data_IF_436022153479
#
_entry.id   IF_436022153479
#
_cell.length_a   1.000
_cell.length_b   1.000
_cell.length_c   1.000
_cell.angle_alpha   90.00
_cell.angle_beta   90.00
_cell.angle_gamma   90.00
#
_symmetry.space_group_name_H-M   'P 1'
#
loop_
_entity.id
_entity.type
_entity.pdbx_description
1 polymer ?
#
# COMPACT_ATOMS: atom_id res chain seq x y z
N UNK A 1 -38.11 0.68 -21.31
CA UNK A 1 -37.32 0.41 -20.12
C UNK A 1 -36.42 1.22 -20.25
N UNK A 2 -35.87 2.06 -18.95
CA UNK A 2 -35.20 3.15 -18.86
C UNK A 2 -34.01 2.33 -18.59
N UNK A 3 -33.12 2.39 -18.46
CA UNK A 3 -31.73 1.92 -17.67
C UNK A 3 -30.86 3.12 -17.07
N UNK A 4 -31.17 3.57 -15.80
CA UNK A 4 -29.92 4.79 -15.05
C UNK A 4 -29.14 4.25 -14.77
N UNK A 5 -27.47 4.11 -15.65
CA UNK A 5 -26.20 4.15 -15.69
C UNK A 5 -26.46 5.49 -14.09
N UNK A 6 -25.81 5.22 -13.27
CA UNK A 6 -25.46 6.67 -12.13
C UNK A 6 -23.95 6.20 -12.83
N UNK A 7 -23.73 6.92 -13.61
CA UNK A 7 -22.47 7.01 -14.09
C UNK A 7 -21.87 7.74 -12.33
N UNK A 8 -21.10 7.19 -11.62
CA UNK A 8 -20.45 8.20 -10.68
C UNK A 8 -19.03 8.34 -10.80
N UNK A 9 -18.93 9.23 -11.98
CA UNK A 9 -18.07 10.10 -12.57
C UNK A 9 -16.60 10.34 -11.67
N UNK A 10 -16.22 10.26 -10.36
CA UNK A 10 -15.09 10.67 -9.75
C UNK A 10 -14.49 9.42 -8.68
N UNK A 11 -15.01 8.59 -8.97
CA UNK A 11 -14.62 7.34 -8.45
C UNK A 11 -13.14 7.10 -9.11
N UNK A 12 -12.49 7.59 -8.63
CA UNK A 12 -10.42 7.35 -8.81
C UNK A 12 -10.27 6.36 -8.09
N UNK A 13 -10.15 4.77 -9.23
CA UNK A 13 -9.44 3.30 -8.45
C UNK A 13 -7.76 3.77 -8.26
N UNK A 14 -7.63 3.29 -7.47
CA UNK A 14 -6.11 3.30 -7.23
C UNK A 14 -5.44 1.57 -7.15
N UNK A 15 -4.34 1.45 -7.46
CA UNK A 15 -3.86 0.27 -6.95
C UNK A 15 -3.60 0.21 -5.22
N UNK A 16 -4.15 -0.65 -4.98
CA UNK A 16 -4.48 -0.86 -3.18
C UNK A 16 -2.85 -1.08 -2.64
N UNK A 17 -2.00 -1.54 -3.61
CA UNK A 17 -1.22 -1.41 -2.80
C UNK A 17 -0.33 -0.29 -2.57
N UNK A 18 -0.93 1.08 -3.34
CA UNK A 18 -0.16 2.40 -3.15
C UNK A 18 -1.22 3.24 -1.93
N UNK A 19 -1.96 2.13 -1.42
CA UNK A 19 -2.37 2.90 0.16
C UNK A 19 -1.80 1.91 1.18
N UNK A 20 -0.80 1.09 0.60
CA UNK A 20 -0.25 0.51 2.10
C UNK A 20 1.50 0.70 1.69
N UNK A 21 1.33 1.50 0.76
CA UNK A 21 2.91 2.07 0.18
C UNK A 21 3.72 3.05 1.43
N UNK A 22 4.95 2.88 2.74
CA UNK A 22 5.56 3.49 2.96
C UNK A 22 6.79 4.43 2.23
N UNK A 23 7.28 5.29 2.44
CA UNK A 23 8.42 5.77 1.27
C UNK A 23 9.66 5.40 2.13
N UNK A 24 10.71 5.05 2.07
CA UNK A 24 12.34 4.67 2.86
C UNK A 24 13.02 5.90 2.03
N UNK A 25 13.20 6.54 3.22
CA UNK A 25 13.89 7.58 3.02
C UNK A 25 15.22 7.75 2.43
N UNK A 26 16.21 6.47 2.62
CA UNK A 26 17.11 6.30 1.87
C UNK A 26 17.01 5.50 0.76
N UNK A 27 16.03 4.38 -0.07
CA UNK A 27 15.64 4.42 -1.26
C UNK A 27 15.11 5.53 -2.50
N UNK A 28 14.55 6.38 -1.77
CA UNK A 28 14.36 7.64 -2.27
C UNK A 28 15.17 8.95 -2.46
N UNK A 29 16.35 8.47 -1.69
CA UNK A 29 17.32 9.51 -1.96
C UNK A 29 18.50 8.90 -3.12
N UNK A 30 18.24 7.76 -3.56
CA UNK A 30 19.21 6.72 -4.34
C UNK A 30 18.56 6.80 -5.56
N UNK A 31 17.28 7.32 -5.70
CA UNK A 31 16.64 8.07 -6.98
C UNK A 31 16.35 8.97 -6.72
N UNK A 32 16.41 10.05 -6.17
CA UNK A 32 16.92 11.76 -6.11
C UNK A 32 15.60 12.24 -5.91
N UNK A 33 14.78 10.93 -5.20
CA UNK A 33 13.19 11.48 -4.96
C UNK A 33 13.51 12.13 -3.01
N UNK A 34 12.57 12.58 -2.66
CA UNK A 34 12.08 12.95 -1.14
C UNK A 34 10.81 12.90 -1.07
N UNK A 35 10.48 12.22 0.31
CA UNK A 35 9.48 12.29 1.12
C UNK A 35 9.42 13.15 2.13
N UNK A 36 8.14 13.90 2.03
CA UNK A 36 7.91 15.13 3.11
C UNK A 36 6.91 14.10 3.88
N UNK A 37 7.65 14.28 5.78
CA UNK A 37 6.47 13.89 6.60
C UNK A 37 5.65 15.02 6.88
N UNK A 38 4.35 14.25 6.94
CA UNK A 38 2.98 15.21 7.56
C UNK A 38 2.57 14.58 9.31
N UNK A 39 2.63 15.70 9.87
CA UNK A 39 2.32 15.72 11.39
C UNK A 39 0.72 15.05 11.39
N UNK A 40 0.31 14.93 10.04
CA UNK A 40 -1.20 14.71 10.23
C UNK A 40 -1.33 13.32 10.57
N UNK A 41 -1.85 13.19 11.88
CA UNK A 41 -2.78 11.78 12.42
C UNK A 41 -3.53 11.57 11.64
N UNK A 42 -3.55 10.30 11.19
CA UNK A 42 -4.82 9.96 10.18
C UNK A 42 -5.97 9.90 10.73
N UNK A 43 -7.12 10.61 10.06
CA UNK A 43 -8.56 10.44 10.71
C UNK A 43 -8.73 9.15 10.31
N UNK A 44 -9.51 8.44 11.65
CA UNK A 44 -10.35 7.23 11.64
C UNK A 44 -11.07 7.26 10.30
N UNK A 45 -10.72 5.90 10.10
CA UNK A 45 -11.31 5.78 8.06
C UNK A 45 -11.02 6.18 7.36
N UNK A 46 -9.72 7.25 7.43
CA UNK A 46 -8.84 7.41 6.02
C UNK A 46 -7.48 6.86 6.28
N UNK A 47 -6.97 6.57 5.05
CA UNK A 47 -5.61 6.53 4.32
C UNK A 47 -5.22 6.99 4.11
N UNK A 48 -3.60 6.57 4.12
CA UNK A 48 -2.26 7.86 3.11
C UNK A 48 -2.01 7.06 1.83
N UNK A 49 -2.10 8.31 1.32
CA UNK A 49 -1.68 8.22 -0.09
C UNK A 49 -0.89 8.74 -0.24
N UNK A 50 0.40 8.37 -1.50
CA UNK A 50 1.38 9.02 -1.30
C UNK A 50 1.13 9.80 -2.72
N UNK A 51 1.62 10.90 -3.46
CA UNK A 51 1.47 11.74 -4.34
C UNK A 51 2.75 12.05 -4.63
N UNK A 52 3.38 12.05 -5.70
CA UNK A 52 4.60 12.54 -6.23
C UNK A 52 4.36 14.05 -7.09
N UNK A 53 4.97 14.85 -6.33
CA UNK A 53 5.15 16.38 -7.27
C UNK A 53 6.32 16.66 -7.46
N UNK A 54 7.13 16.41 -8.84
CA UNK A 54 8.07 16.54 -9.32
C UNK A 54 8.95 15.56 -8.40
N UNK A 55 9.98 15.91 -7.89
CA UNK A 55 10.70 15.29 -7.09
C UNK A 55 10.44 14.91 -5.66
N UNK A 56 9.34 15.31 -5.00
CA UNK A 56 8.91 15.26 -3.65
C UNK A 56 7.94 14.22 -3.54
N UNK A 57 7.78 13.45 -2.86
CA UNK A 57 6.40 12.60 -2.45
C UNK A 57 5.88 13.18 -1.25
N UNK A 58 4.18 13.74 -1.57
CA UNK A 58 3.49 14.07 -0.40
C UNK A 58 2.59 13.39 -0.20
N UNK A 59 2.38 12.87 1.56
CA UNK A 59 1.04 12.19 2.04
C UNK A 59 -0.12 13.19 1.44
N UNK A 60 -1.35 12.42 1.21
CA UNK A 60 -2.71 12.74 0.81
C UNK A 60 -3.57 12.10 2.02
N UNK A 61 -4.28 12.58 2.41
CA UNK A 61 -5.68 11.87 2.91
C UNK A 61 -6.23 11.41 2.16
N UNK A 62 -6.62 10.30 2.20
CA UNK A 62 -7.66 9.89 1.28
C UNK A 62 -9.32 9.09 1.92
N UNK A 63 -10.47 9.17 1.37
CA UNK A 63 -11.22 7.82 1.84
C UNK A 63 -11.37 6.73 0.68
N UNK A 64 -11.38 5.83 1.48
CA UNK A 64 -11.29 4.14 0.11
C UNK A 64 -12.97 3.61 0.42
N UNK A 65 -13.05 3.08 -1.01
CA UNK A 65 -14.52 3.06 -1.08
C UNK A 65 -14.31 1.06 -1.19
N UNK A 66 -14.79 0.41 -2.26
CA UNK A 66 -14.97 -0.60 -2.75
C UNK A 66 -13.26 -1.28 -2.72
N UNK A 67 -13.00 -2.21 -2.66
CA UNK A 67 -11.79 -2.65 -2.87
C UNK A 67 -12.10 -4.05 -4.26
N UNK A 68 -11.50 -4.13 -5.25
CA UNK A 68 -11.54 -5.25 -6.37
C UNK A 68 -10.27 -5.63 -6.29
N UNK A 69 -9.38 -6.60 -5.62
CA UNK A 69 -8.55 -7.14 -5.80
C UNK A 69 -7.86 -6.58 -5.72
N UNK A 70 -6.79 -5.98 -7.04
CA UNK A 70 -5.12 -5.46 -7.24
C UNK A 70 -5.73 -3.73 -7.24
N UNK A 71 -7.25 -3.48 -7.01
CA UNK A 71 -7.54 -2.06 -7.10
C UNK A 71 -8.63 -1.41 -5.94
N UNK A 72 -8.58 -0.57 -5.42
CA UNK A 72 -9.48 -0.13 -4.26
C UNK A 72 -9.84 1.59 -4.59
N UNK A 73 -10.73 1.80 -4.90
CA UNK A 73 -11.93 2.69 -5.24
C UNK A 73 -11.36 3.91 -3.91
N UNK A 74 -11.18 4.86 -4.65
CA UNK A 74 -11.32 6.33 -3.69
C UNK A 74 -12.17 7.21 -4.05
N UNK A 75 -12.94 7.38 -3.04
CA UNK A 75 -14.42 8.26 -2.95
C UNK A 75 -14.04 9.54 -2.39
N UNK A 76 -13.31 9.88 -1.98
CA UNK A 76 -12.76 11.19 -1.89
C UNK A 76 -11.22 11.66 -1.19
N UNK A 77 -10.53 13.03 -1.51
CA UNK A 77 -9.14 13.10 -0.89
C UNK A 77 -8.07 13.22 -2.36
N UNK A 78 -8.91 12.78 -3.69
CA UNK A 78 -8.07 12.76 -4.65
C UNK A 78 -9.01 13.88 -5.77
N UNK A 79 -7.83 14.70 -6.48
CA UNK A 79 -8.55 15.23 -7.98
C UNK A 79 -8.29 14.82 -9.16
N UNK A 80 -8.15 13.26 -9.37
CA UNK A 80 -7.81 12.82 -10.42
C UNK A 80 -6.73 13.57 -11.48
N UNK A 81 -6.22 14.44 -11.10
CA UNK A 81 -5.01 14.85 -11.60
C UNK A 81 -3.66 14.39 -11.09
N UNK A 82 -3.57 13.87 -10.10
CA UNK A 82 -2.50 13.38 -9.16
C UNK A 82 -1.51 11.94 -9.86
N UNK A 83 -0.44 12.22 -9.48
CA UNK A 83 0.58 11.16 -10.01
C UNK A 83 0.59 10.51 -8.47
N UNK A 84 0.25 9.21 -8.25
CA UNK A 84 0.17 8.17 -7.43
C UNK A 84 1.18 7.48 -7.45
N UNK A 85 1.82 6.90 -6.40
CA UNK A 85 3.26 6.06 -5.78
C UNK A 85 2.67 5.17 -5.42
N UNK A 86 2.81 4.12 -5.95
CA UNK A 86 2.14 2.27 -6.46
C UNK A 86 3.24 1.40 -5.44
N UNK A 87 4.43 2.38 -5.60
CA UNK A 87 5.56 1.29 -6.25
C UNK A 87 7.11 2.08 -6.02
N UNK A 88 8.11 1.33 -5.65
CA UNK A 88 9.56 2.06 -5.87
C UNK A 88 9.92 0.71 -6.37
N UNK A 89 10.64 0.89 -7.48
CA UNK A 89 11.47 -0.25 -8.24
C UNK A 89 12.80 0.24 -8.42
N UNK A 90 13.19 -0.19 -7.65
CA UNK A 90 14.85 0.03 -7.79
C UNK A 90 15.35 -1.43 -8.44
N UNK A 91 16.75 -0.87 -9.35
CA UNK A 91 17.31 -2.29 -10.07
C UNK A 91 17.92 -3.12 -9.30
N UNK A 92 18.35 -2.76 -8.03
CA UNK A 92 19.08 -3.34 -7.17
C UNK A 92 17.57 -4.54 -6.44
N UNK A 93 17.43 -5.89 -6.77
CA UNK A 93 16.17 -6.82 -5.64
C UNK A 93 16.34 -6.48 -4.27
N UNK A 94 15.41 -5.97 -3.88
CA UNK A 94 15.04 -5.49 -2.10
C UNK A 94 14.59 -6.53 -1.93
N UNK A 95 15.11 -7.27 -1.11
CA UNK A 95 14.33 -8.40 -0.73
C UNK A 95 12.92 -7.92 0.12
N UNK A 96 12.17 -8.09 -0.02
CA UNK A 96 10.83 -7.96 0.66
C UNK A 96 11.33 -9.40 1.15
N UNK A 97 10.86 -9.09 2.45
CA UNK A 97 11.22 -9.87 3.81
C UNK A 97 9.48 -10.35 4.30
N UNK A 98 9.40 -11.30 3.44
CA UNK A 98 8.29 -11.58 3.15
C UNK A 98 8.20 -12.52 4.81
N UNK A 99 7.19 -11.71 5.74
CA UNK A 99 7.05 -11.79 6.96
C UNK A 99 7.14 -13.34 7.13
N UNK A 100 8.05 -14.18 7.49
CA UNK A 100 7.45 -15.74 7.89
C UNK A 100 6.35 -15.95 8.66
N UNK A 101 5.15 -16.22 8.14
CA UNK A 101 4.13 -16.72 8.51
C UNK A 101 4.22 -18.34 9.10
N UNK A 102 4.95 -17.88 10.44
CA UNK A 102 4.78 -19.02 11.21
C UNK A 102 3.47 -19.35 11.74
N UNK A 103 2.62 -20.03 11.29
CA UNK A 103 1.31 -20.49 11.23
C UNK A 103 1.46 -21.25 12.77
N UNK A 104 0.41 -20.67 13.87
CA UNK A 104 0.81 -21.34 15.25
C UNK A 104 0.32 -22.35 15.83
N UNK A 105 0.24 -23.10 14.58
CA UNK A 105 -0.94 -24.58 14.75
C UNK A 105 -0.07 -25.68 13.94
N UNK A 106 1.34 -25.80 13.66
CA UNK A 106 2.11 -26.69 13.30
C UNK A 106 2.64 -26.92 14.75
N UNK A 107 2.03 -28.04 15.26
CA UNK A 107 2.57 -28.87 16.04
C UNK A 107 3.67 -29.83 15.78
N UNK A 108 5.12 -29.58 16.15
CA UNK A 108 6.57 -30.07 15.60
C UNK A 108 6.17 -31.69 15.66
N UNK A 109 6.59 -32.37 15.18
CA UNK A 109 6.34 -33.79 14.87
C UNK A 109 6.91 -34.78 15.75
N UNK A 110 6.58 -35.96 16.60
CA UNK A 110 6.45 -36.09 18.23
C UNK A 110 7.52 -37.10 18.02
N UNK A 111 8.79 -36.91 19.00
CA UNK A 111 9.98 -37.45 18.70
C UNK A 111 10.14 -38.60 18.71
N UNK A 112 10.77 -39.54 17.74
CA UNK A 112 11.42 -40.74 17.84
C UNK A 112 12.47 -41.16 18.14
N UNK A 113 12.59 -41.38 19.32
CA UNK A 113 14.11 -41.93 20.26
C UNK A 113 14.26 -43.35 20.85
N UNK A 114 13.65 -44.17 19.86
CA UNK A 114 14.29 -45.69 20.48
C UNK A 114 16.09 -45.41 20.60
N UNK A 115 16.32 -46.60 21.87
CA UNK A 115 17.53 -46.26 22.15
C UNK A 115 18.65 -45.46 22.31
N UNK A 116 18.94 -46.07 23.23
CA UNK A 116 20.08 -46.62 24.08
C UNK A 116 20.37 -46.35 26.57
N UNK A 117 20.08 -47.14 26.62
CA UNK A 117 20.98 -47.73 27.52
C UNK A 117 20.09 -48.99 28.33
#
# INVERSE_FOLDING_TARGET
>A
MTIFTLEKDDATAVPTKALRFVPNAELLGEIGLTAVETDSQAAPGSRELWVKEGTTLRPRRVYAGAASGDMTEITEGLTGSEEIVTGLVTAKPREETAAIERSPFMPGPPGSNDKKK
#
